data_IF_484418675266
#
_entry.id   IF_484418675266
#
_cell.length_a   1.000
_cell.length_b   1.000
_cell.length_c   1.000
_cell.angle_alpha   90.00
_cell.angle_beta   90.00
_cell.angle_gamma   90.00
#
_symmetry.space_group_name_H-M   'P 1'
#
loop_
_entity.id
_entity.type
_entity.pdbx_description
1 polymer ?
#
# COMPACT_ATOMS: atom_id res chain seq x y z
N UNK A 1 3.21 15.04 3.25
CA UNK A 1 3.47 13.93 4.43
C UNK A 1 1.92 14.09 4.93
N UNK A 2 0.78 12.43 5.27
CA UNK A 2 -0.40 12.76 5.85
C UNK A 2 -0.13 11.85 6.43
N UNK A 3 -0.27 11.62 7.82
CA UNK A 3 -0.62 10.62 8.96
C UNK A 3 -2.17 10.21 9.66
N UNK A 4 -2.86 9.30 8.95
CA UNK A 4 -4.20 9.52 9.31
C UNK A 4 -4.01 7.86 10.18
N UNK A 5 -3.32 7.68 10.93
CA UNK A 5 -3.04 6.46 11.84
C UNK A 5 -4.23 6.34 13.11
N UNK A 6 -4.91 5.22 12.92
CA UNK A 6 -5.82 5.21 14.42
C UNK A 6 -5.86 3.85 14.58
N UNK A 7 -5.62 3.83 16.12
CA UNK A 7 -5.59 2.32 16.81
C UNK A 7 -7.25 2.22 16.95
N UNK A 8 -8.15 2.57 16.24
CA UNK A 8 -9.80 1.72 15.73
C UNK A 8 -10.44 2.62 15.61
N UNK A 9 -11.24 2.84 14.45
CA UNK A 9 -12.63 3.33 13.55
C UNK A 9 -13.20 4.55 13.22
N UNK A 10 -12.23 5.58 12.79
CA UNK A 10 -12.56 6.98 12.40
C UNK A 10 -12.20 6.48 10.77
N UNK A 11 -10.90 6.22 10.44
CA UNK A 11 -11.30 5.93 8.92
C UNK A 11 -11.93 5.13 7.69
N UNK A 12 -13.42 5.88 7.35
CA UNK A 12 -13.77 5.06 6.56
C UNK A 12 -13.55 5.54 4.68
N UNK A 13 -13.78 5.15 3.99
CA UNK A 13 -14.04 5.27 3.12
C UNK A 13 -14.84 7.04 2.36
N UNK A 14 -15.75 7.11 3.16
CA UNK A 14 -16.19 8.53 3.09
C UNK A 14 -15.19 9.57 3.81
N UNK A 15 -15.04 9.07 4.70
CA UNK A 15 -13.71 10.38 4.88
C UNK A 15 -12.28 10.58 3.73
N UNK A 16 -12.06 9.35 3.77
CA UNK A 16 -11.18 9.37 2.62
C UNK A 16 -11.34 10.00 1.11
N UNK A 17 -12.81 9.88 0.75
CA UNK A 17 -13.43 11.02 -0.34
C UNK A 17 -13.39 12.25 -0.20
N UNK A 18 -14.01 12.47 0.86
CA UNK A 18 -13.72 13.74 1.54
C UNK A 18 -12.39 14.60 1.04
N UNK A 19 -11.43 13.82 1.72
CA UNK A 19 -10.15 14.26 2.10
C UNK A 19 -9.17 14.32 0.44
N UNK A 20 -9.95 13.80 -0.25
CA UNK A 20 -9.26 13.39 -1.77
C UNK A 20 -9.68 14.66 -2.87
N UNK A 21 -11.03 15.15 -1.81
CA UNK A 21 -11.05 16.41 -3.16
C UNK A 21 -10.26 17.35 -2.38
N UNK A 22 -9.58 17.56 -0.71
CA UNK A 22 -8.86 18.66 -0.99
C UNK A 22 -7.72 18.52 -1.17
N UNK A 23 -7.36 17.64 -1.09
CA UNK A 23 -5.78 16.93 -1.83
C UNK A 23 -5.92 17.19 -3.51
N UNK A 24 -6.83 16.87 -4.18
CA UNK A 24 -6.64 17.15 -5.75
C UNK A 24 -6.93 18.36 -6.01
N UNK A 25 -7.96 19.40 -5.49
CA UNK A 25 -8.20 20.98 -5.56
C UNK A 25 -6.81 21.92 -4.83
N UNK A 26 -5.82 21.32 -3.87
CA UNK A 26 -4.71 21.98 -3.81
C UNK A 26 -3.08 21.68 -4.19
N UNK A 27 -3.73 21.03 -5.37
CA UNK A 27 -2.36 19.93 -6.18
C UNK A 27 -1.03 19.54 -4.96
N UNK A 28 -1.75 18.58 -4.06
CA UNK A 28 -1.02 18.87 -2.69
C UNK A 28 0.13 17.90 -3.22
N UNK A 29 1.29 18.06 -3.05
CA UNK A 29 2.35 17.32 -3.52
C UNK A 29 2.68 16.01 -2.68
N UNK A 30 1.50 15.48 -2.42
CA UNK A 30 1.72 14.48 -0.90
C UNK A 30 2.61 13.31 -1.18
N UNK A 31 3.23 12.85 -0.90
CA UNK A 31 4.34 12.32 -1.14
C UNK A 31 4.02 10.97 0.28
N UNK A 32 3.74 11.38 1.00
CA UNK A 32 3.50 10.31 1.91
C UNK A 32 2.30 9.97 2.68
N UNK A 33 1.67 8.71 2.99
CA UNK A 33 0.24 8.67 3.58
C UNK A 33 0.24 6.94 4.59
N UNK A 34 -0.40 7.78 5.39
CA UNK A 34 -0.21 6.47 6.38
C UNK A 34 -1.91 6.69 6.82
N UNK A 35 -2.18 5.16 6.90
CA UNK A 35 -3.67 4.93 7.33
C UNK A 35 -3.26 3.82 7.59
N UNK A 36 -2.39 3.60 8.79
CA UNK A 36 -2.27 2.49 9.23
C UNK A 36 -3.86 2.08 9.99
N UNK A 37 -3.86 0.68 10.35
CA UNK A 37 -5.62 0.20 11.23
C UNK A 37 -6.37 0.76 10.73
N UNK A 38 -6.96 1.21 9.56
CA UNK A 38 -8.08 1.44 9.04
C UNK A 38 -8.96 0.69 8.73
N UNK A 39 -9.52 -0.52 9.61
CA UNK A 39 -10.00 -1.33 9.73
C UNK A 39 -11.41 -1.07 8.57
N UNK A 40 -12.06 -0.22 8.51
CA UNK A 40 -13.03 0.36 8.16
C UNK A 40 -12.63 0.88 6.53
N UNK A 41 -11.90 0.51 5.76
CA UNK A 41 -11.01 1.63 4.76
C UNK A 41 -11.05 0.37 4.02
N UNK A 42 -11.63 0.18 2.58
CA UNK A 42 -11.76 -0.33 1.52
C UNK A 42 -11.05 -0.54 0.12
N UNK A 43 -11.04 -1.01 -0.73
CA UNK A 43 -10.41 -0.64 -2.05
C UNK A 43 -10.59 0.31 -2.61
N UNK A 44 -12.03 0.69 -2.82
CA UNK A 44 -12.96 2.08 -3.06
C UNK A 44 -12.39 3.42 -2.87
N UNK A 45 -12.34 3.07 -1.24
CA UNK A 45 -11.57 4.34 0.07
C UNK A 45 -9.90 4.70 -0.64
N UNK A 46 -9.52 3.31 -0.65
CA UNK A 46 -8.10 3.27 -1.37
C UNK A 46 -7.93 3.96 -2.78
N UNK A 47 -8.94 3.27 -4.05
CA UNK A 47 -8.57 3.99 -4.88
C UNK A 47 -9.00 5.55 -4.86
N UNK A 48 -9.70 6.16 -4.26
CA UNK A 48 -10.34 7.73 -4.29
C UNK A 48 -8.72 8.79 -3.67
N UNK A 49 -8.07 7.59 -2.97
CA UNK A 49 -6.71 8.56 -1.85
C UNK A 49 -5.83 8.62 -3.35
N UNK A 50 -5.37 7.20 -4.28
CA UNK A 50 -4.22 7.50 -4.56
C UNK A 50 -4.48 7.65 -6.34
N UNK A 51 -5.64 7.91 -6.50
CA UNK A 51 -6.26 8.98 -7.65
C UNK A 51 -6.34 10.12 -8.06
N UNK A 52 -6.13 11.04 -6.35
CA UNK A 52 -6.28 12.16 -5.94
C UNK A 52 -4.37 12.57 -5.70
N UNK A 53 -3.28 11.72 -5.23
CA UNK A 53 -2.24 11.47 -4.76
C UNK A 53 -1.37 11.00 -5.40
N UNK A 54 -0.95 11.47 -7.12
CA UNK A 54 -0.18 10.33 -7.71
C UNK A 54 1.03 10.08 -8.01
N UNK A 55 1.12 11.57 -6.71
CA UNK A 55 3.15 11.83 -6.55
C UNK A 55 3.64 11.07 -5.27
N UNK A 56 2.85 9.93 -4.77
CA UNK A 56 3.02 9.80 -3.26
C UNK A 56 3.83 8.41 -3.47
N UNK A 57 5.18 8.33 -2.54
CA UNK A 57 6.14 8.12 -2.83
C UNK A 57 6.46 6.76 -1.50
N UNK A 58 5.51 7.06 -0.69
CA UNK A 58 5.31 6.53 0.80
C UNK A 58 4.08 6.12 1.18
N UNK A 59 3.42 4.89 1.26
CA UNK A 59 2.49 4.17 1.55
C UNK A 59 2.47 3.19 2.65
N UNK A 60 1.31 3.60 4.01
CA UNK A 60 1.81 2.64 4.80
C UNK A 60 0.11 2.10 5.11
N UNK A 61 -0.40 1.06 5.24
CA UNK A 61 -2.01 0.39 5.14
C UNK A 61 -2.09 -0.81 5.86
N UNK A 62 -0.45 -0.93 7.17
CA UNK A 62 -0.69 -2.02 7.69
C UNK A 62 -2.19 -2.05 8.62
N UNK A 63 -2.10 -3.55 8.80
CA UNK A 63 -3.39 -3.20 10.07
C UNK A 63 -4.56 -2.98 9.12
N UNK A 64 -5.03 -3.21 7.78
CA UNK A 64 -5.66 -2.31 6.70
C UNK A 64 -6.87 -3.56 6.52
N UNK A 65 -7.90 -4.46 7.54
CA UNK A 65 -8.27 -5.69 7.68
C UNK A 65 -8.95 -6.05 6.46
N UNK A 66 -9.61 -4.92 5.75
CA UNK A 66 -11.08 -5.38 4.84
C UNK A 66 -10.24 -4.56 3.03
N UNK A 67 -8.92 -4.44 3.35
CA UNK A 67 -8.46 -4.07 2.07
C UNK A 67 -8.30 -5.78 0.97
N UNK A 68 -8.40 -6.05 -0.23
CA UNK A 68 -8.34 -7.15 -0.92
C UNK A 68 -6.75 -6.72 -2.22
N UNK A 69 -6.27 -7.93 -2.75
CA UNK A 69 -5.49 -7.94 -4.29
C UNK A 69 -5.84 -6.85 -5.05
N UNK A 70 -7.03 -6.70 -4.98
CA UNK A 70 -7.67 -5.11 -5.99
C UNK A 70 -7.21 -4.20 -5.79
N UNK A 71 -7.43 -3.87 -4.46
CA UNK A 71 -7.00 -1.83 -4.28
C UNK A 71 -5.64 -2.30 -3.91
N UNK A 72 -4.39 -3.55 -3.88
CA UNK A 72 -3.22 -3.19 -4.10
C UNK A 72 -3.11 -3.25 -5.66
N UNK A 73 -4.02 -3.88 -6.75
CA UNK A 73 -4.12 -3.57 -8.20
C UNK A 73 -3.66 -2.06 -8.58
N UNK A 74 -4.83 -1.63 -8.08
CA UNK A 74 -5.55 -0.01 -8.59
C UNK A 74 -4.19 1.06 -7.86
N UNK A 75 -4.15 0.55 -6.57
CA UNK A 75 -2.81 1.37 -6.18
C UNK A 75 -1.28 1.14 -6.79
N UNK A 76 -0.82 -0.32 -6.78
CA UNK A 76 0.03 0.04 -8.11
C UNK A 76 0.05 0.22 -9.54
N UNK A 77 -1.10 0.53 -10.08
CA UNK A 77 -1.60 0.75 -11.29
C UNK A 77 -1.12 2.51 -11.22
N UNK A 78 -2.09 3.20 -10.81
CA UNK A 78 -1.97 4.49 -10.36
C UNK A 78 -0.28 5.11 -9.88
N UNK A 79 0.52 4.26 -8.50
CA UNK A 79 1.26 4.49 -8.42
C UNK A 79 2.90 4.41 -9.28
N UNK A 80 2.67 3.47 -10.69
CA UNK A 80 3.68 2.61 -10.98
C UNK A 80 4.90 3.60 -11.29
N UNK A 81 4.76 4.53 -10.67
CA UNK A 81 5.90 5.15 -11.33
C UNK A 81 6.71 6.29 -10.05
N UNK A 82 5.58 6.59 -8.90
CA UNK A 82 6.06 7.25 -7.70
C UNK A 82 6.43 6.57 -6.49
N UNK A 83 5.59 5.92 -6.71
CA UNK A 83 5.70 4.75 -5.13
C UNK A 83 7.61 4.04 -5.18
N UNK A 84 7.67 4.05 -3.78
CA UNK A 84 8.98 3.38 -3.46
C UNK A 84 8.67 3.03 -1.97
N UNK A 85 7.74 3.29 -1.27
CA UNK A 85 7.71 2.41 -0.13
C UNK A 85 6.35 2.14 0.19
N UNK A 86 6.16 0.20 0.54
CA UNK A 86 4.90 -0.06 0.90
C UNK A 86 4.99 -0.88 1.99
N UNK A 87 4.06 -0.94 3.08
CA UNK A 87 3.89 -1.46 4.01
C UNK A 87 2.68 -1.62 4.26
N UNK A 88 2.10 -3.19 4.19
CA UNK A 88 1.03 -3.87 4.48
C UNK A 88 0.91 -5.08 5.37
N UNK A 89 1.71 -4.90 6.68
CA UNK A 89 1.71 -5.19 7.52
C UNK A 89 0.53 -5.91 7.99
N UNK A 90 0.31 -7.06 8.33
CA UNK A 90 -0.78 -7.46 9.39
C UNK A 90 -2.44 -7.43 8.52
N UNK A 91 -2.34 -7.54 6.81
CA UNK A 91 -3.69 -7.21 6.52
C UNK A 91 -3.78 -8.80 5.87
N UNK A 92 -4.69 -9.23 6.89
CA UNK A 92 -5.13 -10.34 6.93
C UNK A 92 -5.95 -11.39 5.92
N UNK A 93 -6.57 -10.20 4.93
CA UNK A 93 -7.27 -10.77 3.34
C UNK A 93 -6.69 -10.71 2.13
N UNK A 94 -5.08 -10.53 2.77
CA UNK A 94 -4.14 -10.38 1.48
C UNK A 94 -3.67 -11.67 1.66
N UNK A 95 -3.69 -11.96 0.16
CA UNK A 95 -2.12 -13.30 -0.52
C UNK A 95 -1.05 -12.66 -1.35
N UNK A 96 0.08 -13.10 -0.89
CA UNK A 96 1.42 -12.24 -1.41
C UNK A 96 1.21 -13.02 -2.72
N UNK A 97 0.91 -14.60 -3.03
CA UNK A 97 0.80 -14.85 -4.41
C UNK A 97 -0.04 -14.28 -5.75
N UNK A 98 -1.26 -13.85 -4.92
CA UNK A 98 -2.13 -13.33 -5.60
C UNK A 98 -2.17 -11.12 -5.84
N UNK A 99 -1.15 -10.88 -5.33
CA UNK A 99 -0.75 -9.36 -5.37
C UNK A 99 0.62 -9.35 -6.18
N UNK A 100 1.67 -10.56 -6.27
CA UNK A 100 3.04 -10.40 -6.20
C UNK A 100 3.00 -9.37 -7.96
N UNK A 101 2.04 -9.85 -9.20
CA UNK A 101 1.81 -9.17 -10.10
C UNK A 101 1.89 -7.83 -9.84
N UNK A 102 1.09 -7.16 -8.88
CA UNK A 102 0.81 -5.72 -9.04
C UNK A 102 2.17 -5.29 -7.96
N UNK A 103 2.59 -5.66 -7.32
CA UNK A 103 3.93 -5.46 -6.42
C UNK A 103 5.01 -5.62 -7.90
N UNK A 104 5.38 -6.03 -8.59
CA UNK A 104 6.03 -6.08 -9.77
C UNK A 104 6.09 -5.26 -10.52
N UNK A 105 4.69 -4.08 -10.65
CA UNK A 105 4.39 -3.07 -11.72
C UNK A 105 5.20 -1.57 -11.30
N UNK A 106 5.46 -2.13 -9.55
CA UNK A 106 6.06 -0.85 -9.13
C UNK A 106 7.56 -0.70 -9.18
N UNK A 107 7.68 0.62 -10.22
CA UNK A 107 9.14 0.34 -10.51
C UNK A 107 9.97 0.95 -10.11
N UNK A 108 9.75 1.46 -8.83
CA UNK A 108 10.78 2.47 -7.96
C UNK A 108 10.15 1.86 -6.71
N UNK A 109 9.80 0.70 -6.46
CA UNK A 109 10.14 0.15 -5.05
C UNK A 109 11.43 -0.27 -4.47
N UNK A 110 11.68 0.47 -2.98
CA UNK A 110 12.59 0.23 -2.71
C UNK A 110 12.49 -0.21 -0.74
N UNK A 111 11.57 0.05 -0.82
CA UNK A 111 11.07 -0.51 0.74
C UNK A 111 9.48 -1.41 0.35
N UNK A 112 9.52 -3.03 0.95
CA UNK A 112 8.04 -3.05 1.18
C UNK A 112 8.51 -4.24 2.53
N UNK A 113 7.18 -4.23 2.85
CA UNK A 113 7.03 -4.89 3.68
C UNK A 113 5.76 -5.54 3.94
N UNK A 114 5.34 -6.81 4.19
CA UNK A 114 4.46 -7.66 4.21
C UNK A 114 4.51 -9.16 5.63
N UNK A 115 4.96 -8.04 6.92
CA UNK A 115 5.30 -8.56 8.07
C UNK A 115 3.85 -8.94 8.26
N UNK A 116 3.75 -10.32 8.82
CA UNK A 116 2.24 -11.09 9.28
C UNK A 116 1.59 -11.78 8.12
N UNK A 117 1.67 -11.37 6.89
CA UNK A 117 1.14 -12.02 5.85
C UNK A 117 1.87 -13.66 5.69
N UNK A 118 1.25 -14.42 6.07
CA UNK A 118 1.08 -16.09 6.33
C UNK A 118 1.64 -16.94 4.84
N UNK A 119 0.95 -15.91 3.23
CA UNK A 119 1.40 -16.53 2.36
C UNK A 119 2.53 -15.96 1.48
N UNK A 120 3.26 -15.42 2.25
CA UNK A 120 4.69 -15.22 2.13
C UNK A 120 5.64 -16.39 1.80
N UNK A 121 5.76 -16.69 0.41
CA UNK A 121 7.06 -18.31 0.46
C UNK A 121 8.38 -17.52 -0.54
N UNK A 122 9.31 -18.41 -0.60
CA UNK A 122 10.17 -18.45 -0.96
C UNK A 122 9.61 -18.31 -2.68
N UNK A 123 8.98 -18.88 -3.53
CA UNK A 123 8.57 -18.14 -4.49
C UNK A 123 8.06 -16.66 -4.93
N UNK A 124 7.61 -16.33 -3.61
CA UNK A 124 7.24 -14.88 -4.06
C UNK A 124 8.46 -14.02 -3.39
N UNK A 125 9.15 -13.81 -2.40
CA UNK A 125 11.08 -13.53 -2.56
C UNK A 125 11.52 -13.35 -3.78
N UNK A 126 11.72 -14.90 -3.91
CA UNK A 126 12.46 -14.81 -5.28
C UNK A 126 12.42 -13.92 -6.93
N UNK A 127 10.36 -13.79 -6.71
CA UNK A 127 9.70 -13.35 -7.92
C UNK A 127 10.13 -11.95 -7.38
N UNK A 128 10.15 -11.33 -6.40
CA UNK A 128 10.41 -9.92 -6.17
C UNK A 128 11.85 -9.66 -6.30
N UNK A 129 12.86 -10.08 -5.58
CA UNK A 129 14.43 -9.99 -5.68
C UNK A 129 14.69 -9.63 -6.95
N UNK A 130 14.48 -10.70 -7.82
CA UNK A 130 14.53 -10.80 -9.25
C UNK A 130 14.16 -9.28 -10.22
N UNK A 131 13.51 -8.57 -9.33
CA UNK A 131 12.65 -7.23 -10.13
C UNK A 131 13.50 -6.15 -9.38
N UNK A 132 13.13 -6.05 -8.01
CA UNK A 132 13.44 -5.01 -7.58
C UNK A 132 14.60 -5.06 -6.49
N UNK A 133 15.70 -6.20 -6.76
CA UNK A 133 16.62 -6.60 -5.98
C UNK A 133 17.79 -5.25 -5.94
N UNK A 134 18.02 -4.54 -7.15
CA UNK A 134 19.02 -3.70 -7.08
C UNK A 134 19.08 -2.41 -7.03
N UNK A 135 17.47 -1.85 -6.41
CA UNK A 135 16.80 -1.22 -5.91
C UNK A 135 16.38 -1.00 -4.53
N UNK A 136 16.19 -2.21 -3.87
CA UNK A 136 15.64 -2.54 -2.79
C UNK A 136 16.93 -2.14 -1.22
N UNK A 137 16.11 -1.56 -0.57
CA UNK A 137 16.72 -0.67 0.71
C UNK A 137 15.74 -1.40 1.64
N UNK A 138 15.12 -1.81 1.90
CA UNK A 138 14.22 -2.99 3.07
C UNK A 138 13.36 -4.13 2.49
N UNK A 139 13.70 -4.94 2.58
CA UNK A 139 12.31 -6.23 2.81
C UNK A 139 12.29 -6.83 3.91
N UNK A 140 10.97 -6.25 4.24
CA UNK A 140 10.71 -7.15 6.19
C UNK A 140 9.44 -8.08 6.01
N UNK A 141 10.30 -9.23 6.70
CA UNK A 141 9.11 -10.59 6.07
C UNK A 141 9.08 -11.31 7.53
N UNK A 142 8.69 -10.55 8.82
CA UNK A 142 8.77 -10.85 10.33
C UNK A 142 7.44 -11.58 10.20
N UNK A 143 7.34 -12.69 11.34
CA UNK A 143 6.25 -13.80 10.93
C UNK A 143 5.17 -13.98 10.11
N UNK A 144 5.92 -14.02 8.71
CA UNK A 144 5.79 -14.60 7.77
C UNK A 144 5.88 -16.17 7.87
N UNK A 145 5.31 -17.24 6.83
CA UNK A 145 5.06 -18.23 7.18
C UNK A 145 4.32 -19.36 6.26
#
# INVERSE_FOLDING_TARGET
VLHLDLCGRCVSDNMLQAASSCFSKNKSGLTSLSLKGAYQLTDVGLLAVVSAAPTLSSVNLSDCSSLTEAGIYELADKLTTSLKELYIDGCQQLDAMAMLHSLLKLRNLEVLSVAGIQSVSDAFISSLVSVHGPKMKGLVLADCG
#
